data_IF_447907792677
#
_entry.id   IF_447907792677
#
_cell.length_a   1.000
_cell.length_b   1.000
_cell.length_c   1.000
_cell.angle_alpha   90.00
_cell.angle_beta   90.00
_cell.angle_gamma   90.00
#
_symmetry.space_group_name_H-M   'P 1'
#
loop_
_entity.id
_entity.type
_entity.pdbx_description
1 polymer ?
#
# COMPACT_ATOMS: atom_id res chain seq x y z
N UNK A 1 9.94 -1.34 13.38
CA UNK A 1 8.79 -0.31 13.20
C UNK A 1 7.83 -1.24 12.35
N UNK A 2 6.13 -1.31 12.35
CA UNK A 2 5.34 -2.08 11.30
C UNK A 2 4.95 -1.63 10.73
N UNK A 3 4.86 -1.56 9.70
CA UNK A 3 3.50 -0.98 8.82
C UNK A 3 2.54 -2.00 7.99
N UNK A 4 1.52 -2.01 8.35
CA UNK A 4 0.60 -2.17 7.93
C UNK A 4 -0.12 -2.27 6.83
N UNK A 5 -0.03 -3.00 5.19
CA UNK A 5 -0.23 -2.52 3.71
C UNK A 5 -1.94 -2.97 3.53
N UNK A 6 -2.98 -2.63 3.11
CA UNK A 6 -3.96 -3.25 2.53
C UNK A 6 -3.94 -2.17 1.59
N UNK A 7 -5.12 -2.91 0.71
CA UNK A 7 -5.84 -2.02 -1.07
C UNK A 7 -7.09 -1.71 -0.27
N UNK A 8 -8.38 -0.33 -0.34
CA UNK A 8 -9.26 -0.24 -0.16
C UNK A 8 -10.06 -0.99 -1.79
N UNK A 9 -11.01 -1.78 -1.92
CA UNK A 9 -11.86 -2.20 -3.12
C UNK A 9 -12.70 -2.09 -2.96
N UNK A 10 -13.63 -1.60 -3.82
CA UNK A 10 -15.32 -1.68 -3.41
C UNK A 10 -15.51 -1.68 -2.12
N UNK A 11 -15.14 -0.64 -1.00
CA UNK A 11 -15.21 -0.56 0.40
C UNK A 11 -14.68 -1.17 1.41
N UNK A 12 -14.28 -2.68 0.88
CA UNK A 12 -13.05 -3.69 1.17
C UNK A 12 -12.27 -3.19 1.68
N UNK A 13 -11.54 -3.65 2.77
CA UNK A 13 -10.37 -3.47 2.99
C UNK A 13 -9.24 -4.92 2.26
N UNK A 14 -8.61 -5.20 1.57
CA UNK A 14 -7.52 -6.59 1.20
C UNK A 14 -6.02 -6.44 1.89
N UNK A 15 -5.83 -6.65 2.86
CA UNK A 15 -4.47 -7.22 3.51
C UNK A 15 -3.01 -7.61 2.25
N UNK A 16 -2.72 -6.68 2.16
CA UNK A 16 -1.21 -7.08 1.12
C UNK A 16 -0.40 -7.39 1.98
N UNK A 17 0.28 -6.75 3.08
CA UNK A 17 1.88 -7.05 3.64
C UNK A 17 1.90 -6.27 4.54
N UNK A 18 3.02 -6.61 6.07
CA UNK A 18 3.65 -5.64 6.57
C UNK A 18 5.09 -5.36 6.34
N UNK A 19 5.49 -4.31 6.69
CA UNK A 19 6.96 -4.07 6.18
C UNK A 19 7.32 -3.45 7.29
N UNK A 20 8.86 -3.13 6.96
CA UNK A 20 9.07 -2.26 8.66
C UNK A 20 9.88 -1.42 8.31
N UNK A 21 10.70 -1.10 6.66
CA UNK A 21 10.88 0.43 6.41
C UNK A 21 9.92 1.41 5.83
N UNK A 22 9.69 2.90 6.07
CA UNK A 22 8.71 3.59 5.00
C UNK A 22 9.63 4.01 3.66
N UNK A 23 11.28 4.22 3.76
CA UNK A 23 11.59 4.34 2.66
C UNK A 23 11.84 3.29 1.61
N UNK A 24 11.65 2.29 1.54
CA UNK A 24 11.55 0.92 0.74
C UNK A 24 10.02 0.89 0.32
N UNK A 25 8.83 1.36 1.49
CA UNK A 25 7.91 0.87 0.98
C UNK A 25 6.80 1.00 -0.03
N UNK A 26 6.83 1.85 -1.05
CA UNK A 26 5.96 2.13 -2.34
C UNK A 26 6.88 1.82 -3.36
N UNK A 27 8.01 1.56 -3.42
CA UNK A 27 8.84 -0.12 -4.22
C UNK A 27 8.63 -1.03 -4.03
N UNK A 28 8.53 -1.74 -3.05
CA UNK A 28 8.00 -2.51 -2.59
C UNK A 28 6.90 -3.27 -2.89
N UNK A 29 5.43 -2.43 -2.12
CA UNK A 29 4.16 -2.77 -2.59
C UNK A 29 4.10 -2.74 -3.90
N UNK A 30 4.71 -1.83 -4.91
CA UNK A 30 4.53 -1.55 -6.05
C UNK A 30 5.22 -2.95 -6.59
N UNK A 31 6.66 -3.83 -6.41
CA UNK A 31 6.94 -4.78 -6.66
C UNK A 31 5.94 -6.46 -6.38
N UNK A 32 5.09 -5.93 -5.26
CA UNK A 32 3.95 -6.82 -4.78
C UNK A 32 2.84 -6.83 -5.54
N UNK A 33 2.34 -6.02 -5.77
CA UNK A 33 1.56 -5.24 -6.82
C UNK A 33 1.50 -5.79 -8.11
N UNK A 34 2.54 -5.75 -8.67
CA UNK A 34 3.21 -6.69 -9.83
C UNK A 34 3.46 -7.65 -10.11
N UNK A 35 3.97 -8.48 -9.04
CA UNK A 35 4.11 -9.91 -8.62
C UNK A 35 2.88 -10.83 -9.04
N UNK A 36 1.32 -10.07 -8.39
CA UNK A 36 0.55 -10.46 -7.83
C UNK A 36 -0.79 -9.84 -9.28
N UNK A 37 0.08 -9.45 -10.51
CA UNK A 37 -0.95 -8.62 -11.32
C UNK A 37 -2.30 -7.45 -10.79
N UNK A 38 -1.58 -7.47 -9.77
CA UNK A 38 -3.00 -6.33 -8.49
C UNK A 38 -2.00 -4.41 -9.07
N UNK A 39 -2.08 -4.33 -10.36
CA UNK A 39 -1.56 -3.18 -10.51
C UNK A 39 -2.62 -1.89 -10.57
N UNK A 40 -3.98 -2.92 -10.80
CA UNK A 40 -5.29 -1.78 -11.30
C UNK A 40 -5.63 -1.27 -9.21
N UNK A 41 -5.00 -1.86 -8.28
CA UNK A 41 -5.48 -1.47 -7.20
C UNK A 41 -4.28 -0.23 -6.25
N UNK A 42 -3.57 0.43 -7.39
CA UNK A 42 -2.07 1.20 -6.66
C UNK A 42 -3.35 2.48 -6.04
N UNK A 43 -4.28 3.26 -7.00
CA UNK A 43 -4.57 4.16 -6.41
C UNK A 43 -5.52 3.65 -5.34
N UNK A 44 -5.59 2.76 -4.82
CA UNK A 44 -6.48 2.11 -3.40
C UNK A 44 -5.42 1.47 -2.50
N UNK A 45 -4.24 2.12 -2.38
CA UNK A 45 -3.32 1.28 -1.28
C UNK A 45 -3.15 2.40 -0.40
N UNK A 46 -3.40 2.08 1.00
CA UNK A 46 -3.20 2.27 2.25
C UNK A 46 -2.01 1.78 3.39
N UNK A 47 -1.31 2.51 4.23
CA UNK A 47 -0.58 2.03 4.75
C UNK A 47 -0.99 2.23 6.08
N UNK A 48 -0.72 1.74 7.15
CA UNK A 48 -0.94 2.14 8.71
C UNK A 48 0.72 2.03 9.37
N UNK A 49 0.34 3.18 9.94
CA UNK A 49 1.81 3.46 11.01
C UNK A 49 1.04 3.70 12.44
N UNK A 50 1.40 2.98 13.96
CA UNK A 50 0.82 4.07 15.19
C UNK A 50 -0.62 3.76 15.41
N UNK A 51 -1.62 3.08 14.56
CA UNK A 51 -2.50 3.65 14.33
C UNK A 51 -3.53 4.45 13.13
N UNK A 52 -2.30 5.44 12.86
CA UNK A 52 -2.85 6.56 12.33
C UNK A 52 -2.81 5.59 10.44
N UNK A 53 -3.57 5.77 9.34
CA UNK A 53 -3.91 5.47 8.35
C UNK A 53 -3.71 6.29 7.26
N UNK A 54 -2.57 6.29 6.05
CA UNK A 54 -2.10 7.07 4.98
C UNK A 54 -2.37 6.30 3.67
N UNK A 55 -2.21 6.78 2.86
CA UNK A 55 -2.86 7.04 1.45
C UNK A 55 -1.35 6.67 0.77
N UNK A 56 -0.77 5.46 0.47
CA UNK A 56 0.63 5.05 -0.33
C UNK A 56 0.77 5.55 -1.18
N UNK A 57 -0.33 6.03 -2.39
CA UNK A 57 -0.01 6.51 -3.43
C UNK A 57 -0.67 7.67 -3.53
N UNK A 58 -0.37 8.88 -3.55
CA UNK A 58 -1.31 9.84 -3.66
C UNK A 58 -1.18 10.52 -5.56
N UNK A 59 -2.00 10.97 -5.94
CA UNK A 59 -1.74 10.59 -7.64
C UNK A 59 -1.44 11.63 -7.98
N UNK A 60 -0.23 12.37 -7.49
CA UNK A 60 0.61 13.76 -7.87
C UNK A 60 2.23 13.69 -7.63
N UNK A 61 2.01 12.56 -8.69
CA UNK A 61 3.64 13.25 -9.30
C UNK A 61 3.59 12.87 -11.20
N UNK A 62 3.31 14.09 -11.68
CA UNK A 62 3.34 14.52 -12.86
C UNK A 62 3.57 13.55 -14.49
#
# INVERSE_FOLDING_TARGET
MEIMVYAKVQGTKHFINVYDDLQTLKSEVHSELVAHSKTEWICSIFFSINGEEFKLFTGDEK
#
